data_IF_790722148478
#
_entry.id   IF_790722148478
#
_cell.length_a   1.000
_cell.length_b   1.000
_cell.length_c   1.000
_cell.angle_alpha   90.00
_cell.angle_beta   90.00
_cell.angle_gamma   90.00
#
_symmetry.space_group_name_H-M   'P 1'
#
loop_
_entity.id
_entity.type
_entity.pdbx_description
1 polymer ?
#
# COMPACT_ATOMS: atom_id res chain seq x y z
N UNK A 1 -31.51 51.70 -68.11
CA UNK A 1 -31.14 49.87 -68.08
C UNK A 1 -30.88 49.74 -66.79
N UNK A 2 -31.46 48.35 -66.28
CA UNK A 2 -31.81 48.15 -64.62
C UNK A 2 -30.59 47.45 -64.22
N UNK A 3 -29.59 48.00 -62.89
CA UNK A 3 -28.34 47.64 -62.65
C UNK A 3 -29.16 46.10 -61.82
N UNK A 4 -28.20 45.21 -62.31
CA UNK A 4 -28.51 44.04 -61.41
C UNK A 4 -27.83 43.63 -60.19
N UNK A 5 -28.93 43.28 -59.44
CA UNK A 5 -28.92 43.62 -58.18
C UNK A 5 -27.21 42.38 -57.89
N UNK A 6 -26.17 43.04 -57.50
CA UNK A 6 -24.82 42.08 -57.05
C UNK A 6 -25.55 40.87 -55.95
N UNK A 7 -25.28 39.87 -56.96
CA UNK A 7 -25.83 38.25 -56.11
C UNK A 7 -24.57 38.31 -55.57
N UNK A 8 -23.66 39.17 -55.65
CA UNK A 8 -22.01 39.13 -54.59
C UNK A 8 -22.62 39.88 -53.43
N UNK A 9 -23.39 40.31 -52.39
CA UNK A 9 -23.91 40.43 -51.56
C UNK A 9 -22.94 40.09 -50.31
N UNK A 10 -22.19 41.17 -49.66
CA UNK A 10 -21.28 40.89 -48.48
C UNK A 10 -21.98 39.85 -47.20
N UNK A 11 -23.56 39.83 -47.23
CA UNK A 11 -24.13 39.17 -46.35
C UNK A 11 -24.00 37.57 -46.93
N UNK A 12 -23.72 37.07 -48.26
CA UNK A 12 -24.14 35.74 -49.08
C UNK A 12 -22.74 34.77 -48.56
N UNK A 13 -21.64 36.21 -49.13
CA UNK A 13 -20.33 35.61 -48.87
C UNK A 13 -19.94 35.03 -47.01
N UNK A 14 -20.79 36.00 -45.92
CA UNK A 14 -20.78 35.76 -44.66
C UNK A 14 -21.20 34.41 -44.08
N UNK A 15 -22.57 34.36 -45.23
CA UNK A 15 -23.06 33.15 -45.04
C UNK A 15 -22.27 31.51 -45.32
N UNK A 16 -21.93 31.79 -46.39
CA UNK A 16 -20.96 30.69 -46.55
C UNK A 16 -19.61 30.18 -46.32
N UNK A 17 -19.02 31.69 -45.64
CA UNK A 17 -17.92 31.14 -44.87
C UNK A 17 -18.52 30.68 -43.28
N UNK A 18 -19.53 30.82 -42.56
CA UNK A 18 -20.01 30.72 -41.76
C UNK A 18 -20.85 28.90 -41.92
N UNK A 19 -20.89 28.59 -43.14
CA UNK A 19 -21.92 27.23 -43.07
C UNK A 19 -20.57 26.46 -43.29
N UNK A 20 -19.54 26.88 -43.80
CA UNK A 20 -18.31 25.91 -43.70
C UNK A 20 -17.39 26.05 -41.93
N UNK A 21 -17.71 27.11 -41.58
CA UNK A 21 -16.50 27.42 -40.54
C UNK A 21 -17.27 26.43 -39.47
N UNK A 22 -19.07 26.58 -38.91
CA UNK A 22 -19.38 25.99 -37.94
C UNK A 22 -18.97 24.62 -37.99
N UNK A 23 -18.96 23.78 -38.89
CA UNK A 23 -18.98 22.25 -38.64
C UNK A 23 -17.53 22.26 -38.84
N UNK A 24 -16.37 22.98 -38.80
CA UNK A 24 -15.24 22.91 -38.89
C UNK A 24 -14.56 23.07 -37.46
N UNK A 25 -15.11 24.38 -36.97
CA UNK A 25 -15.19 24.60 -35.49
C UNK A 25 -15.29 23.60 -34.37
N UNK A 26 -17.01 22.18 -35.15
CA UNK A 26 -17.60 21.54 -33.78
C UNK A 26 -16.72 20.52 -34.12
N UNK A 27 -16.06 20.34 -35.03
CA UNK A 27 -14.94 19.02 -35.95
C UNK A 27 -13.98 19.17 -34.89
N UNK A 28 -13.22 20.57 -35.30
CA UNK A 28 -11.65 20.47 -34.45
C UNK A 28 -12.26 20.09 -32.26
N UNK A 29 -12.90 21.25 -32.30
CA UNK A 29 -13.52 21.46 -31.13
C UNK A 29 -13.95 19.52 -30.35
N UNK A 30 -14.65 18.79 -30.97
CA UNK A 30 -14.54 17.28 -30.84
C UNK A 30 -14.16 16.68 -30.70
N UNK A 31 -12.85 16.75 -31.49
CA UNK A 31 -11.46 16.05 -31.88
C UNK A 31 -10.57 16.18 -30.49
N UNK A 32 -10.90 17.26 -29.87
CA UNK A 32 -9.93 18.11 -29.11
C UNK A 32 -10.46 17.89 -27.58
N UNK A 33 -11.98 17.66 -27.49
CA UNK A 33 -12.44 17.64 -25.96
C UNK A 33 -12.59 15.77 -25.77
N UNK A 34 -12.96 14.86 -26.89
CA UNK A 34 -12.40 13.31 -27.09
C UNK A 34 -11.22 12.99 -27.18
N UNK A 35 -9.98 13.62 -27.24
CA UNK A 35 -8.41 13.43 -26.75
C UNK A 35 -8.66 13.70 -25.37
N UNK A 36 -8.95 14.78 -25.08
CA UNK A 36 -8.66 15.33 -23.77
C UNK A 36 -9.76 14.02 -22.45
N UNK A 37 -10.61 13.87 -22.74
CA UNK A 37 -11.59 12.55 -22.22
C UNK A 37 -10.53 11.57 -22.09
N UNK A 38 -10.09 11.16 -23.45
CA UNK A 38 -9.32 9.52 -23.26
C UNK A 38 -8.31 9.58 -22.25
N UNK A 39 -7.42 10.93 -22.50
CA UNK A 39 -6.58 10.96 -21.77
C UNK A 39 -6.75 11.06 -20.03
N UNK A 40 -8.12 11.24 -19.82
CA UNK A 40 -8.41 11.18 -17.92
C UNK A 40 -9.12 10.28 -17.72
N UNK A 41 -9.70 9.13 -18.48
CA UNK A 41 -9.73 8.11 -18.48
C UNK A 41 -8.86 7.20 -18.32
N UNK A 42 -7.74 7.51 -19.18
CA UNK A 42 -6.45 6.55 -19.07
C UNK A 42 -6.06 6.87 -17.42
N UNK A 43 -5.68 8.09 -17.12
CA UNK A 43 -5.25 8.33 -16.10
C UNK A 43 -6.14 7.93 -14.26
N UNK A 44 -7.55 7.56 -15.16
CA UNK A 44 -8.20 7.40 -13.71
C UNK A 44 -7.84 5.79 -13.46
N UNK A 45 -7.80 4.97 -14.86
CA UNK A 45 -7.64 3.68 -14.86
C UNK A 45 -6.67 2.94 -14.16
N UNK A 46 -5.29 3.91 -15.18
CA UNK A 46 -4.11 3.57 -14.41
C UNK A 46 -4.39 3.89 -13.04
N UNK A 47 -4.84 5.26 -12.14
CA UNK A 47 -5.10 5.14 -10.89
C UNK A 47 -5.55 4.22 -9.94
N UNK A 48 -6.85 2.94 -10.60
CA UNK A 48 -7.70 2.59 -10.42
C UNK A 48 -7.38 1.44 -10.05
N UNK A 49 -5.95 0.76 -10.93
CA UNK A 49 -5.50 -0.22 -10.73
C UNK A 49 -4.37 -0.40 -10.24
N UNK A 50 -3.42 0.94 -10.16
CA UNK A 50 -2.43 1.21 -8.61
C UNK A 50 -3.53 1.04 -7.47
N UNK A 51 -4.66 1.71 -7.11
CA UNK A 51 -5.56 1.49 -6.10
C UNK A 51 -5.42 0.15 -5.84
N UNK A 52 -6.12 -0.77 -6.83
CA UNK A 52 -7.08 -1.85 -6.70
C UNK A 52 -5.50 -3.16 -6.47
N UNK A 53 -4.34 -2.72 -6.90
CA UNK A 53 -3.01 -3.93 -6.21
C UNK A 53 -2.79 -3.22 -5.07
N UNK A 54 -2.85 -2.09 -4.46
CA UNK A 54 -2.73 -1.58 -3.12
C UNK A 54 -3.30 -2.50 -2.38
N UNK A 55 -4.99 -2.23 -2.89
CA UNK A 55 -5.90 -3.05 -1.41
C UNK A 55 -5.85 -4.45 -1.66
N UNK A 56 -5.47 -5.44 -2.64
CA UNK A 56 -4.91 -6.58 -2.66
C UNK A 56 -3.26 -7.13 -1.81
N UNK A 57 -2.82 -6.12 -1.99
CA UNK A 57 -1.36 -6.05 -0.89
C UNK A 57 -1.31 -5.90 0.23
N UNK A 58 -2.71 -4.68 0.46
CA UNK A 58 -2.90 -4.80 2.07
C UNK A 58 -3.52 -6.03 2.74
N UNK A 59 -4.38 -6.09 1.93
CA UNK A 59 -5.43 -7.87 2.49
C UNK A 59 -4.45 -8.87 2.50
N UNK A 60 -3.22 -8.70 1.68
CA UNK A 60 -2.24 -10.22 2.09
C UNK A 60 -1.62 -9.73 3.14
N UNK A 61 -1.02 -8.39 3.03
CA UNK A 61 0.25 -8.22 3.93
C UNK A 61 -0.32 -7.99 5.68
N UNK A 62 -0.87 -7.24 5.79
CA UNK A 62 -1.62 -6.82 7.32
C UNK A 62 -1.71 -7.88 7.70
N UNK A 63 -2.64 -8.93 7.65
CA UNK A 63 -3.21 -9.92 8.32
C UNK A 63 -1.32 -10.83 9.38
N UNK A 64 -0.76 -10.97 8.34
CA UNK A 64 0.48 -11.33 8.60
C UNK A 64 1.16 -9.97 9.87
N UNK A 65 1.04 -8.75 9.36
CA UNK A 65 1.89 -7.89 10.13
C UNK A 65 1.18 -8.09 11.61
N UNK A 66 -0.44 -7.84 11.51
CA UNK A 66 -1.37 -8.34 13.15
C UNK A 66 -0.74 -9.52 13.71
N UNK A 67 -0.66 -10.55 13.49
CA UNK A 67 0.13 -11.55 13.87
C UNK A 67 0.89 -11.61 14.13
N UNK A 68 2.30 -11.00 13.41
CA UNK A 68 3.50 -10.45 14.17
C UNK A 68 3.26 -9.99 15.20
N UNK A 69 2.59 -8.63 15.24
CA UNK A 69 2.15 -7.92 16.59
C UNK A 69 1.67 -8.03 17.59
N UNK A 70 0.64 -9.03 17.58
CA UNK A 70 -0.23 -10.02 18.38
C UNK A 70 0.66 -11.01 19.53
N UNK A 71 1.71 -11.68 18.54
CA UNK A 71 2.33 -12.48 18.96
C UNK A 71 3.53 -12.10 20.10
N UNK A 72 3.77 -10.34 19.60
CA UNK A 72 4.78 -9.81 20.56
C UNK A 72 4.25 -9.43 21.58
N UNK A 73 3.10 -9.14 21.41
CA UNK A 73 2.18 -7.73 22.38
C UNK A 73 1.28 -8.70 23.26
N UNK A 74 1.22 -9.83 23.05
CA UNK A 74 0.06 -11.18 23.55
C UNK A 74 -1.34 -10.79 23.84
N UNK A 75 -1.92 -9.84 22.34
CA UNK A 75 -3.26 -9.74 22.48
C UNK A 75 -3.38 -10.90 20.86
N UNK A 76 -4.98 -10.70 20.72
CA UNK A 76 -5.40 -11.93 20.10
C UNK A 76 -5.14 -13.23 20.19
N UNK A 77 -4.91 -14.14 19.31
CA UNK A 77 -4.65 -15.28 18.98
C UNK A 77 -3.31 -15.76 18.81
N UNK A 78 -2.44 -14.65 19.48
CA UNK A 78 -0.65 -15.34 19.91
C UNK A 78 -0.68 -16.35 20.90
N UNK A 79 -1.76 -17.11 21.23
CA UNK A 79 -1.41 -18.47 21.94
C UNK A 79 -1.44 -19.62 20.51
N UNK A 80 -2.02 -19.25 19.69
CA UNK A 80 -2.01 -20.26 18.40
C UNK A 80 -0.84 -20.29 17.65
N UNK A 81 0.23 -19.34 17.58
CA UNK A 81 1.15 -19.70 17.06
C UNK A 81 2.33 -20.07 18.31
N UNK A 82 3.29 -20.86 17.57
CA UNK A 82 4.94 -21.23 17.84
C UNK A 82 5.83 -20.39 17.02
N UNK A 83 6.80 -20.45 17.76
CA UNK A 83 7.98 -19.51 17.84
C UNK A 83 8.44 -19.61 16.11
N UNK A 84 8.38 -20.61 15.55
CA UNK A 84 8.88 -20.81 13.67
C UNK A 84 7.94 -20.40 12.69
N UNK A 85 6.54 -21.02 13.46
CA UNK A 85 5.30 -19.98 12.78
C UNK A 85 5.57 -18.87 12.64
N UNK A 86 6.02 -17.94 13.60
CA UNK A 86 6.67 -16.34 13.72
C UNK A 86 7.32 -15.99 12.95
N UNK A 87 8.34 -16.92 12.57
CA UNK A 87 9.30 -16.87 11.71
C UNK A 87 9.02 -17.06 10.21
N UNK A 88 8.51 -18.12 10.03
CA UNK A 88 7.48 -18.26 8.71
C UNK A 88 6.66 -17.13 8.24
N UNK A 89 5.96 -16.18 8.85
CA UNK A 89 4.61 -15.26 9.03
C UNK A 89 5.77 -14.59 8.93
N UNK A 90 6.86 -13.80 9.01
CA UNK A 90 7.83 -13.20 9.05
C UNK A 90 8.61 -12.87 7.43
N UNK A 91 9.18 -13.79 7.19
CA UNK A 91 9.51 -14.69 6.01
C UNK A 91 8.18 -14.38 4.42
N UNK A 92 7.14 -14.32 4.79
CA UNK A 92 6.11 -13.97 3.71
C UNK A 92 5.46 -12.47 3.80
N UNK A 93 6.10 -11.89 5.18
CA UNK A 93 5.80 -10.80 4.84
C UNK A 93 6.47 -9.88 3.99
N UNK A 94 7.90 -10.57 5.02
CA UNK A 94 9.35 -9.41 4.03
C UNK A 94 8.96 -9.74 2.60
N UNK A 95 9.22 -10.88 1.82
CA UNK A 95 8.74 -11.29 0.89
C UNK A 95 7.32 -10.16 0.20
N UNK A 96 6.26 -10.09 0.68
CA UNK A 96 5.18 -9.53 0.22
C UNK A 96 5.88 -7.32 0.08
N UNK A 97 6.19 -7.35 1.00
CA UNK A 97 6.70 -5.85 1.50
C UNK A 97 7.34 -5.69 0.61
N UNK A 98 8.44 -6.14 0.30
CA UNK A 98 9.88 -5.60 -0.37
C UNK A 98 9.15 -5.95 -2.17
N UNK A 99 8.55 -6.50 -2.23
CA UNK A 99 8.03 -6.88 -4.21
C UNK A 99 7.20 -5.81 -4.21
N UNK A 100 6.43 -5.25 -3.12
CA UNK A 100 5.17 -4.20 -3.72
C UNK A 100 5.60 -3.21 -2.99
N UNK A 101 6.73 -2.76 -2.67
CA UNK A 101 7.06 -1.73 -1.64
C UNK A 101 7.02 -0.40 -2.74
N UNK A 102 7.13 -0.85 -4.01
CA UNK A 102 7.03 0.49 -5.19
C UNK A 102 5.51 1.10 -5.78
N UNK A 103 4.82 0.46 -4.79
CA UNK A 103 3.78 0.76 -4.82
C UNK A 103 3.15 1.62 -4.24
N UNK A 104 3.66 1.90 -3.12
CA UNK A 104 3.51 2.89 -1.45
C UNK A 104 4.65 3.65 -1.67
N UNK A 105 3.86 5.01 -0.43
CA UNK A 105 4.90 5.68 -0.34
C UNK A 105 6.44 5.52 0.25
N UNK A 106 7.24 6.43 -0.16
CA UNK A 106 8.84 5.63 0.25
C UNK A 106 8.79 5.86 1.50
N UNK A 107 8.41 6.07 2.25
CA UNK A 107 8.22 6.04 4.23
C UNK A 107 7.51 4.74 4.57
N UNK A 108 6.83 3.84 3.45
CA UNK A 108 6.28 2.69 4.03
C UNK A 108 7.72 1.68 4.36
N UNK A 109 8.18 1.29 3.42
CA UNK A 109 9.32 0.19 3.64
C UNK A 109 10.08 0.76 4.61
N UNK A 110 10.24 1.94 4.62
CA UNK A 110 11.16 2.06 5.93
C UNK A 110 10.54 1.94 7.67
N UNK A 111 9.71 2.32 7.44
CA UNK A 111 8.24 1.90 8.59
C UNK A 111 8.06 0.25 8.53
N UNK A 112 7.99 -0.25 8.17
CA UNK A 112 7.62 -1.82 8.28
C UNK A 112 9.45 -2.25 8.45
N UNK A 113 10.44 -1.86 8.09
CA UNK A 113 11.41 -2.35 8.29
C UNK A 113 11.58 -1.88 10.03
N UNK A 114 11.49 -0.66 9.98
CA UNK A 114 11.66 -0.54 11.85
C UNK A 114 10.11 -1.25 12.60
N UNK A 115 9.20 -2.11 12.15
CA UNK A 115 8.64 -2.66 12.60
C UNK A 115 9.01 -4.26 13.10
N UNK A 116 9.54 -4.17 11.69
CA UNK A 116 10.13 -5.93 11.75
C UNK A 116 12.01 -5.66 12.76
N UNK A 117 12.47 -4.82 12.74
CA UNK A 117 13.73 -4.54 13.37
C UNK A 117 13.13 -4.59 14.90
N UNK A 118 11.83 -4.00 15.73
CA UNK A 118 11.75 -4.40 16.98
C UNK A 118 10.80 -5.61 17.15
N UNK A 119 10.72 -6.59 16.14
CA UNK A 119 9.90 -7.87 16.90
C UNK A 119 11.69 -8.98 16.54
N UNK A 120 12.33 -8.18 15.82
CA UNK A 120 13.44 -9.00 15.07
C UNK A 120 14.71 -8.93 15.04
N UNK A 121 15.83 -9.92 15.70
CA UNK A 121 17.22 -9.13 15.20
C UNK A 121 17.32 -10.12 14.26
N UNK A 122 17.86 -8.85 13.04
CA UNK A 122 18.63 -9.40 11.83
C UNK A 122 19.82 -9.71 12.17
N UNK A 123 20.25 -10.19 11.52
CA UNK A 123 21.89 -10.83 11.58
C UNK A 123 22.39 -11.63 12.18
N UNK A 124 22.07 -12.95 12.34
CA UNK A 124 23.29 -14.18 12.68
C UNK A 124 24.14 -14.51 11.59
N UNK A 125 24.76 -15.61 12.10
CA UNK A 125 25.85 -16.39 11.10
C UNK A 125 25.03 -16.71 9.87
N UNK A 126 25.65 -16.33 8.47
CA UNK A 126 24.97 -16.90 7.36
C UNK A 126 24.08 -17.97 7.52
N UNK A 127 22.70 -18.31 6.92
CA UNK A 127 21.94 -19.30 7.27
C UNK A 127 21.39 -19.13 8.67
N UNK A 128 21.92 -18.46 9.21
CA UNK A 128 21.25 -18.38 10.41
C UNK A 128 19.40 -17.46 10.65
N UNK A 129 18.59 -17.95 11.36
CA UNK A 129 17.58 -17.47 10.92
C UNK A 129 17.70 -15.83 12.30
N UNK A 130 16.54 -15.19 12.26
CA UNK A 130 16.34 -14.21 13.05
C UNK A 130 15.91 -14.32 14.07
N UNK A 131 16.25 -13.88 15.32
CA UNK A 131 15.68 -14.17 17.05
C UNK A 131 14.45 -13.40 17.05
N UNK A 132 13.52 -13.75 17.99
CA UNK A 132 12.51 -12.86 18.58
C UNK A 132 13.03 -11.80 19.65
N UNK A 133 12.85 -11.08 19.52
CA UNK A 133 12.95 -10.05 20.83
C UNK A 133 11.55 -9.81 21.89
N UNK A 134 11.67 -11.00 22.19
CA UNK A 134 10.27 -11.28 23.41
C UNK A 134 11.04 -12.73 24.47
N UNK A 135 10.11 -12.46 25.34
CA UNK A 135 10.52 -13.64 26.21
C UNK A 135 9.45 -15.24 25.96
N UNK A 136 10.08 -16.03 26.21
CA UNK A 136 9.51 -17.65 25.88
C UNK A 136 9.28 -18.34 27.56
N UNK A 137 9.28 -17.30 28.44
CA UNK A 137 8.47 -17.51 30.02
C UNK A 137 7.83 -17.74 30.14
N UNK A 138 6.67 -16.93 29.02
CA UNK A 138 4.93 -16.97 29.53
C UNK A 138 4.80 -17.93 28.43
N UNK A 139 5.36 -18.10 27.41
CA UNK A 139 4.60 -18.96 26.26
C UNK A 139 4.98 -20.64 26.66
N UNK A 140 6.38 -21.27 26.85
CA UNK A 140 6.57 -22.28 27.22
C UNK A 140 5.84 -23.10 28.09
N UNK A 141 4.89 -22.75 28.90
CA UNK A 141 3.68 -23.05 30.21
C UNK A 141 2.67 -23.51 29.35
N UNK A 142 2.19 -22.48 28.54
CA UNK A 142 0.88 -22.04 27.77
C UNK A 142 0.55 -23.19 26.37
N UNK A 143 2.27 -23.39 25.97
CA UNK A 143 2.26 -24.49 24.47
C UNK A 143 2.88 -26.09 25.15
N UNK A 144 3.02 -26.13 26.48
CA UNK A 144 3.01 -27.32 27.26
C UNK A 144 3.92 -28.35 26.45
N UNK A 145 3.46 -29.05 26.17
CA UNK A 145 3.39 -30.41 25.44
C UNK A 145 3.94 -30.04 23.56
N UNK A 146 3.44 -29.16 22.86
CA UNK A 146 3.75 -28.75 21.95
C UNK A 146 5.10 -27.64 22.22
N UNK A 147 5.57 -27.10 23.37
CA UNK A 147 6.84 -26.22 23.43
C UNK A 147 8.08 -27.85 22.59
N UNK A 148 8.86 -27.18 22.01
CA UNK A 148 10.43 -28.02 21.78
C UNK A 148 11.46 -27.22 22.19
N UNK A 149 11.87 -27.48 23.29
CA UNK A 149 13.47 -27.00 23.86
C UNK A 149 14.09 -26.37 22.78
N UNK A 150 14.49 -26.59 21.66
CA UNK A 150 14.79 -26.03 20.81
C UNK A 150 14.52 -24.79 19.83
N UNK A 151 13.43 -24.33 20.66
CA UNK A 151 12.71 -23.66 19.79
C UNK A 151 13.32 -22.17 20.84
N UNK A 152 13.93 -22.25 22.17
CA UNK A 152 14.75 -21.45 23.24
C UNK A 152 15.37 -20.44 22.32
N UNK A 153 16.50 -21.32 21.35
CA UNK A 153 17.81 -20.54 20.79
C UNK A 153 17.17 -19.25 20.18
N UNK A 154 15.71 -19.36 19.70
CA UNK A 154 14.70 -18.57 18.40
C UNK A 154 14.69 -17.40 19.22
N UNK A 155 14.82 -17.11 20.50
CA UNK A 155 14.67 -16.26 21.26
C UNK A 155 16.13 -15.27 21.46
N UNK A 156 15.85 -13.81 21.65
CA UNK A 156 16.69 -12.62 22.32
C UNK A 156 17.63 -13.16 23.84
N UNK A 157 18.46 -12.41 24.08
CA UNK A 157 18.86 -12.60 25.33
C UNK A 157 17.61 -11.31 25.80
N UNK A 158 17.73 -11.00 27.07
CA UNK A 158 16.53 -10.52 27.97
C UNK A 158 16.76 -9.06 27.68
N UNK A 159 17.90 -8.11 28.05
CA UNK A 159 18.68 -7.11 27.70
C UNK A 159 18.34 -6.08 25.95
N UNK A 160 17.69 -7.47 25.43
CA UNK A 160 17.50 -7.17 23.75
C UNK A 160 15.77 -7.24 23.25
N UNK A 161 15.28 -7.23 24.39
CA UNK A 161 13.64 -7.76 24.40
C UNK A 161 13.23 -6.24 24.26
N UNK A 162 12.49 -6.02 23.07
CA UNK A 162 11.56 -4.70 23.17
C UNK A 162 10.46 -4.91 23.36
N UNK A 163 10.17 -3.12 24.17
CA UNK A 163 8.97 -3.03 24.80
C UNK A 163 7.58 -3.08 23.78
N UNK A 164 6.64 -3.89 24.47
CA UNK A 164 5.38 -4.19 23.85
C UNK A 164 4.45 -3.20 23.23
N UNK A 165 4.78 -1.73 23.68
CA UNK A 165 4.35 -0.78 23.58
C UNK A 165 4.90 -0.17 22.06
N UNK A 166 6.35 -0.26 22.13
CA UNK A 166 7.15 0.14 21.02
C UNK A 166 6.89 -0.76 19.77
N UNK A 167 6.29 -1.98 20.04
CA UNK A 167 6.16 -3.25 18.90
C UNK A 167 4.92 -2.50 18.08
N UNK A 168 3.39 -2.30 19.30
CA UNK A 168 2.66 -1.64 18.66
C UNK A 168 2.47 -0.87 17.51
N UNK A 169 3.20 0.57 18.83
CA UNK A 169 3.38 1.79 18.11
C UNK A 169 3.97 1.34 16.87
N UNK A 170 4.83 0.90 16.31
CA UNK A 170 5.43 0.86 14.67
C UNK A 170 4.62 0.05 13.94
N UNK A 171 3.81 -0.76 14.46
CA UNK A 171 2.88 -2.10 13.90
C UNK A 171 1.83 -0.59 13.24
N UNK A 172 1.12 0.09 13.92
CA UNK A 172 0.21 1.10 13.70
C UNK A 172 0.22 2.25 12.90
N UNK A 173 2.02 2.63 12.82
CA UNK A 173 2.66 3.22 12.03
C UNK A 173 2.73 2.89 10.62
N UNK A 174 3.23 1.56 10.04
CA UNK A 174 3.11 0.96 9.10
C UNK A 174 1.77 0.32 8.57
N UNK A 175 0.72 0.20 9.65
CA UNK A 175 -0.46 0.24 8.92
C UNK A 175 -0.89 1.27 8.33
N UNK A 176 -0.59 2.93 9.22
CA UNK A 176 -1.27 3.70 8.79
C UNK A 176 -0.77 4.07 7.22
N UNK A 177 0.86 3.90 7.41
CA UNK A 177 1.25 4.43 6.00
C UNK A 177 0.50 3.58 4.94
N UNK A 178 -0.31 2.06 4.94
CA UNK A 178 -0.40 2.05 4.26
C UNK A 178 -1.79 2.08 3.71
N UNK A 179 -2.61 2.47 4.96
CA UNK A 179 -4.00 3.08 4.82
C UNK A 179 -3.94 4.65 4.17
N UNK A 180 -3.12 5.24 4.36
CA UNK A 180 -3.13 6.63 3.76
C UNK A 180 -2.93 6.54 2.06
N UNK A 181 -2.02 5.54 1.70
CA UNK A 181 -1.82 5.20 0.20
C UNK A 181 -3.03 4.18 -0.54
N UNK A 182 -4.06 3.77 0.02
CA UNK A 182 -5.14 3.44 -0.13
C UNK A 182 -5.98 4.38 -0.53
N UNK A 183 -6.08 5.79 0.25
CA UNK A 183 -7.02 6.89 0.32
C UNK A 183 -7.86 6.19 1.15
N UNK A 184 -8.23 5.61 1.51
CA UNK A 184 -9.15 4.82 2.86
C UNK A 184 -9.01 6.21 3.94
N UNK A 185 -10.01 6.92 4.39
CA UNK A 185 -10.16 7.88 4.62
C UNK A 185 -10.17 7.24 6.04
N UNK A 186 -9.00 6.81 6.73
CA UNK A 186 -8.74 6.98 8.35
C UNK A 186 -7.95 8.75 8.07
N UNK A 187 -9.04 9.73 8.19
CA UNK A 187 -9.02 10.58 8.35
C UNK A 187 -7.72 10.74 9.22
N UNK A 188 -6.41 12.11 9.30
CA UNK A 188 -5.68 12.56 9.90
C UNK A 188 -6.33 12.52 11.43
N UNK A 189 -5.78 11.22 12.09
CA UNK A 189 -6.21 11.50 13.68
C UNK A 189 -5.33 12.56 13.95
N UNK A 190 -6.55 13.71 15.19
CA UNK A 190 -5.97 15.16 15.37
C UNK A 190 -4.71 15.03 16.20
N UNK A 191 -4.06 15.69 16.16
CA UNK A 191 -3.05 15.86 17.18
C UNK A 191 -2.87 16.20 18.58
#
# INVERSE_FOLDING_TARGET
MPESPSIWNSLEVLKLIVSILTPAIIGILGVRFNRRLKELEHRQWTSQKVIEKRIQVYDSLVPHLNGIMCYFTYIGEWKDLTPPEVLKIKREADKIAHINAPLFPDDFIDSYNRFIEAGFRMFGKFGQDAKLRTDFQNRMPLLGEKWQTEWEQLFCEPDQITDRGEVRRLYNQTVAYMAKALDLGLGSAPR
#
